data_IF_505104658227
#
_entry.id   IF_505104658227
#
_cell.length_a   1.000
_cell.length_b   1.000
_cell.length_c   1.000
_cell.angle_alpha   90.00
_cell.angle_beta   90.00
_cell.angle_gamma   90.00
#
_symmetry.space_group_name_H-M   'P 1'
#
loop_
_entity.id
_entity.type
_entity.pdbx_description
1 polymer ?
#
# COMPACT_ATOMS: atom_id res chain seq x y z
N UNK A 1 14.17 -17.13 -4.75
CA UNK A 1 13.91 -16.22 -3.68
C UNK A 1 14.61 -15.91 -2.37
N UNK A 2 15.23 -15.48 -1.57
CA UNK A 2 15.78 -15.50 -0.22
C UNK A 2 15.32 -14.63 1.02
N UNK A 3 13.89 -13.53 0.12
CA UNK A 3 13.96 -12.70 1.48
C UNK A 3 12.59 -11.61 0.21
N UNK A 4 11.99 -11.26 1.34
CA UNK A 4 11.03 -10.27 0.90
C UNK A 4 10.75 -9.26 0.30
N UNK A 5 12.33 -8.96 0.50
CA UNK A 5 12.89 -7.67 -0.57
C UNK A 5 12.77 -8.06 -1.75
N UNK A 6 12.96 -9.65 -1.78
CA UNK A 6 13.16 -10.13 -3.63
C UNK A 6 11.97 -9.96 -4.76
N UNK A 7 10.91 -9.27 -3.64
CA UNK A 7 9.36 -9.59 -3.94
C UNK A 7 9.09 -8.00 -4.96
N UNK A 8 8.93 -7.91 -6.11
CA UNK A 8 8.61 -6.50 -6.70
C UNK A 8 7.40 -5.76 -6.34
N UNK A 9 6.36 -6.84 -5.60
CA UNK A 9 5.27 -6.15 -4.81
C UNK A 9 5.55 -5.10 -4.15
N UNK A 10 6.79 -5.63 -2.92
CA UNK A 10 7.14 -5.16 -2.14
C UNK A 10 8.04 -4.10 -2.67
N UNK A 11 9.06 -4.12 -3.80
CA UNK A 11 9.63 -3.06 -3.75
C UNK A 11 8.57 -2.24 -4.80
N UNK A 12 7.58 -2.28 -5.26
CA UNK A 12 6.66 -1.36 -5.47
C UNK A 12 6.48 -0.62 -4.67
N UNK A 13 5.59 -1.09 -3.45
CA UNK A 13 5.10 -0.62 -2.05
C UNK A 13 6.59 0.14 -1.52
N UNK A 14 7.24 -0.14 -1.58
CA UNK A 14 8.51 0.95 -1.23
C UNK A 14 8.23 2.28 -1.63
N UNK A 15 8.14 2.22 -3.11
CA UNK A 15 8.12 3.35 -4.14
C UNK A 15 6.99 4.11 -3.51
N UNK A 16 5.77 3.64 -3.09
CA UNK A 16 4.37 4.50 -3.06
C UNK A 16 4.63 5.39 -1.87
N UNK A 17 5.46 3.93 -0.75
CA UNK A 17 5.43 5.07 0.68
C UNK A 17 6.63 6.71 0.39
N UNK A 18 7.36 6.53 -0.37
CA UNK A 18 8.19 7.55 -0.85
C UNK A 18 7.08 8.50 -1.51
N UNK A 19 6.32 8.43 -2.79
CA UNK A 19 5.98 8.80 -3.13
C UNK A 19 4.70 9.46 -2.43
N UNK A 20 3.97 8.82 -1.65
CA UNK A 20 3.14 9.49 -0.43
C UNK A 20 3.44 10.55 0.74
N UNK A 21 4.99 10.01 0.83
CA UNK A 21 6.02 10.85 1.90
C UNK A 21 5.79 12.74 1.25
N UNK A 22 6.43 12.33 0.24
CA UNK A 22 6.32 13.53 -0.70
C UNK A 22 4.72 14.10 -0.89
N UNK A 23 4.27 13.34 -0.89
CA UNK A 23 2.56 14.32 -1.39
C UNK A 23 2.24 14.60 0.28
N UNK A 24 2.61 14.20 1.03
CA UNK A 24 2.01 14.14 2.44
C UNK A 24 2.51 16.12 3.00
N UNK A 25 3.69 16.12 2.21
CA UNK A 25 4.17 17.64 2.54
C UNK A 25 3.56 18.82 2.31
N UNK A 26 2.86 18.33 1.13
CA UNK A 26 1.92 19.16 0.08
C UNK A 26 0.55 19.72 1.07
N UNK A 27 0.12 18.59 1.98
CA UNK A 27 -0.64 18.81 3.05
C UNK A 27 -0.54 20.52 4.18
N UNK A 28 -1.71 20.72 4.50
CA UNK A 28 -1.67 21.71 5.19
C UNK A 28 -1.17 21.39 6.35
N UNK A 29 -0.60 22.34 7.46
CA UNK A 29 -0.26 22.12 8.94
C UNK A 29 -1.13 21.07 9.87
N UNK A 30 -2.47 21.72 9.31
CA UNK A 30 -3.79 21.52 10.26
C UNK A 30 -4.05 19.68 10.45
N UNK A 31 -3.48 19.64 9.00
CA UNK A 31 -3.61 18.19 8.87
C UNK A 31 -2.95 16.90 9.65
N UNK A 32 -1.99 17.73 10.44
CA UNK A 32 -0.45 16.51 10.20
C UNK A 32 -1.10 15.96 11.43
N UNK A 33 -1.89 15.84 12.27
CA UNK A 33 -2.12 14.56 12.97
C UNK A 33 -4.02 14.26 12.64
N UNK A 34 -3.91 14.17 11.50
CA UNK A 34 -5.43 13.69 11.24
C UNK A 34 -4.56 13.11 9.27
N UNK A 35 -5.32 13.86 8.18
CA UNK A 35 -5.43 13.25 7.32
C UNK A 35 -3.94 12.75 6.74
N UNK A 36 -2.93 13.83 7.14
CA UNK A 36 -1.06 13.32 6.78
C UNK A 36 -1.05 12.40 7.89
N UNK A 37 -1.42 11.70 8.92
CA UNK A 37 -0.84 10.83 9.79
C UNK A 37 -1.78 9.54 9.57
N UNK A 38 -2.57 9.40 8.57
CA UNK A 38 -3.66 8.03 8.58
C UNK A 38 -2.97 7.84 7.02
N UNK A 39 -2.36 8.85 6.01
CA UNK A 39 -2.13 8.25 4.46
C UNK A 39 -0.64 7.72 5.07
N UNK A 40 0.36 8.03 6.39
CA UNK A 40 1.37 7.35 6.64
C UNK A 40 1.35 6.11 7.02
N UNK A 41 0.33 5.90 7.83
CA UNK A 41 0.13 4.68 8.32
C UNK A 41 -0.33 3.85 7.48
N UNK A 42 -1.03 4.18 6.71
CA UNK A 42 -1.83 3.35 5.60
C UNK A 42 -0.52 3.17 4.28
N UNK A 43 0.16 4.11 4.00
CA UNK A 43 1.07 3.48 3.13
C UNK A 43 1.98 2.46 3.46
N UNK A 44 2.61 2.57 4.51
CA UNK A 44 3.54 2.07 5.95
C UNK A 44 3.07 0.75 5.94
N UNK A 45 1.66 0.56 6.18
CA UNK A 45 0.86 -0.95 6.53
C UNK A 45 0.92 -1.90 4.85
N UNK A 46 1.28 -0.70 3.87
CA UNK A 46 1.56 -1.90 2.44
C UNK A 46 2.60 -2.83 2.72
N UNK A 47 3.81 -2.29 2.58
CA UNK A 47 4.48 -3.36 2.75
C UNK A 47 5.43 -3.97 3.52
N UNK A 48 4.81 -3.13 4.97
CA UNK A 48 4.98 -3.91 6.16
C UNK A 48 4.09 -5.51 6.56
N UNK A 49 2.92 -5.49 5.70
CA UNK A 49 1.98 -6.48 5.90
C UNK A 49 2.31 -7.59 4.79
N UNK A 50 2.85 -7.24 3.69
CA UNK A 50 3.27 -7.72 2.69
C UNK A 50 4.81 -8.92 3.29
N UNK A 51 6.18 -7.98 3.60
CA UNK A 51 6.60 -8.45 4.58
C UNK A 51 6.58 -9.50 5.46
N UNK A 52 5.60 -9.00 5.97
CA UNK A 52 5.23 -10.35 7.50
C UNK A 52 4.25 -11.16 6.47
N UNK A 53 3.53 -11.27 5.92
CA UNK A 53 2.97 -12.40 5.14
C UNK A 53 4.09 -13.01 4.54
N UNK A 54 4.76 -12.79 4.12
CA UNK A 54 5.74 -13.46 3.21
C UNK A 54 7.02 -14.59 4.26
N UNK A 55 6.98 -14.21 5.76
CA UNK A 55 7.74 -14.28 6.38
C UNK A 55 6.95 -15.65 7.21
N UNK A 56 5.87 -16.10 7.17
CA UNK A 56 4.79 -16.88 7.57
C UNK A 56 5.09 -18.17 6.88
N UNK A 57 5.13 -19.49 8.12
CA UNK A 57 5.09 -20.65 7.52
C UNK A 57 3.56 -21.45 6.52
N UNK A 58 2.61 -21.07 6.76
CA UNK A 58 1.59 -21.18 6.03
C UNK A 58 0.57 -20.16 4.93
N UNK A 59 0.45 -20.62 3.88
CA UNK A 59 -0.30 -20.38 2.59
C UNK A 59 -1.33 -19.11 2.85
N UNK A 60 -2.26 -19.99 4.22
CA UNK A 60 -3.49 -19.44 4.46
C UNK A 60 -3.04 -18.37 5.52
N UNK A 61 -2.14 -17.97 6.31
CA UNK A 61 -1.36 -16.22 7.23
C UNK A 61 -0.55 -15.71 5.65
N UNK A 62 -0.23 -16.08 4.50
CA UNK A 62 0.52 -15.45 3.96
C UNK A 62 -0.97 -14.52 3.15
N UNK A 63 -1.32 -15.53 2.82
CA UNK A 63 -3.02 -14.82 2.23
C UNK A 63 -3.56 -13.78 3.18
N UNK A 64 -3.77 -13.90 4.49
CA UNK A 64 -4.36 -12.99 5.56
C UNK A 64 -3.32 -11.45 5.43
N UNK A 65 -2.48 -11.71 5.25
CA UNK A 65 -1.67 -10.55 5.47
C UNK A 65 -1.50 -10.04 4.22
N UNK A 66 -1.23 -10.71 2.77
CA UNK A 66 -1.59 -9.68 1.90
C UNK A 66 -3.13 -9.14 1.88
N UNK A 67 -4.13 -10.17 2.01
CA UNK A 67 -5.35 -9.43 2.34
C UNK A 67 -5.45 -8.25 3.20
N UNK A 68 -4.86 -7.30 3.94
CA UNK A 68 -4.83 -6.43 4.99
C UNK A 68 -3.99 -5.63 4.60
N UNK A 69 -2.76 -6.18 3.60
CA UNK A 69 -1.97 -4.96 2.68
C UNK A 69 -2.92 -4.72 1.68
N UNK A 70 -3.65 -5.60 1.11
CA UNK A 70 -5.09 -4.77 0.09
C UNK A 70 -5.88 -4.15 0.31
N UNK A 71 -6.27 -3.97 1.83
CA UNK A 71 -7.66 -3.19 2.37
C UNK A 71 -6.69 -2.15 2.69
N UNK A 72 -5.56 -2.07 3.54
CA UNK A 72 -4.49 -0.52 3.63
C UNK A 72 -4.14 0.23 2.29
N UNK A 73 -4.05 -0.39 0.72
CA UNK A 73 -4.21 -0.18 0.24
C UNK A 73 -5.57 1.02 -0.90
N UNK A 74 -6.70 0.26 -0.39
CA UNK A 74 -7.72 0.94 -0.98
C UNK A 74 -8.32 2.20 0.24
N UNK A 75 -7.83 2.03 1.29
CA UNK A 75 -7.64 2.80 2.29
C UNK A 75 -7.31 4.24 1.94
N UNK A 76 -5.52 3.94 1.42
CA UNK A 76 -4.54 4.94 0.82
C UNK A 76 -5.24 5.98 -0.18
N UNK A 77 -6.14 4.89 -1.07
CA UNK A 77 -6.14 5.24 -2.58
C UNK A 77 -7.98 6.61 -2.16
N UNK A 78 -8.30 6.01 -1.20
CA UNK A 78 -9.42 7.47 -0.76
C UNK A 78 -9.10 8.19 0.10
N UNK A 79 -7.85 8.08 0.88
CA UNK A 79 -7.42 9.14 1.23
C UNK A 79 -6.20 10.09 0.15
N UNK A 80 -5.59 9.93 -1.05
CA UNK A 80 -5.80 10.53 -1.88
C UNK A 80 -7.15 11.03 -2.76
N UNK A 81 -8.04 10.72 -2.68
CA UNK A 81 -9.12 10.98 -3.42
C UNK A 81 -9.61 12.19 -2.59
N UNK A 82 -9.35 11.97 -1.59
CA UNK A 82 -9.28 12.82 -0.36
C UNK A 82 -8.83 14.23 -0.71
N UNK A 83 -7.50 14.29 -0.58
CA UNK A 83 -6.47 14.64 -0.88
C UNK A 83 -6.99 16.22 -2.02
N UNK A 84 -7.23 15.47 -2.98
CA UNK A 84 -7.47 15.99 -4.33
C UNK A 84 -8.63 16.88 -4.15
N UNK A 85 -9.72 16.05 -3.65
CA UNK A 85 -10.99 16.62 -3.47
C UNK A 85 -11.02 18.11 -2.51
N UNK A 86 -10.13 17.90 -1.84
CA UNK A 86 -10.04 19.30 -0.99
C UNK A 86 -8.64 20.07 -1.22
N UNK A 87 -8.59 19.85 -2.77
CA UNK A 87 -7.42 20.76 -3.50
C UNK A 87 -6.31 20.74 -2.62
N UNK A 88 -5.42 19.91 -1.96
CA UNK A 88 -4.52 19.50 -1.08
C UNK A 88 -3.22 19.68 -2.28
N UNK A 89 -3.17 18.77 -3.07
CA UNK A 89 -3.22 18.10 -3.64
C UNK A 89 -3.58 18.09 -5.41
N UNK A 90 -2.79 18.51 -6.63
CA UNK A 90 -3.17 18.44 -7.92
C UNK A 90 -3.54 17.34 -8.29
N UNK A 91 -2.47 16.54 -8.78
CA UNK A 91 -2.01 15.16 -9.34
C UNK A 91 -1.72 14.08 -8.26
N UNK A 92 -2.37 12.90 -8.38
CA UNK A 92 -2.53 11.69 -7.63
C UNK A 92 -2.22 10.56 -8.32
N UNK A 93 -2.45 11.01 -9.64
CA UNK A 93 -2.46 9.82 -10.70
C UNK A 93 -1.02 9.04 -10.57
N UNK A 94 0.24 9.40 -10.11
CA UNK A 94 1.25 8.37 -10.04
C UNK A 94 1.15 7.29 -8.86
N UNK A 95 0.56 7.95 -7.67
CA UNK A 95 0.25 7.44 -6.37
C UNK A 95 -0.91 6.16 -6.79
N UNK A 96 -1.76 6.83 -7.40
CA UNK A 96 -2.88 5.78 -7.59
C UNK A 96 -2.44 4.54 -8.72
N UNK A 97 -1.84 4.53 -9.91
CA UNK A 97 -0.93 4.08 -10.67
C UNK A 97 -0.08 3.06 -9.58
N UNK A 98 0.47 3.31 -9.01
CA UNK A 98 1.04 2.16 -8.27
C UNK A 98 0.30 1.58 -7.37
N UNK A 99 -0.52 2.07 -6.58
CA UNK A 99 -1.75 1.24 -5.84
C UNK A 99 -2.64 0.18 -6.90
N UNK A 100 -2.75 0.62 -8.20
CA UNK A 100 -3.36 -0.49 -9.17
C UNK A 100 -2.42 -1.56 -9.41
N UNK A 101 -0.97 -0.89 -9.43
CA UNK A 101 -0.17 -2.10 -9.72
C UNK A 101 0.20 -3.58 -8.57
N UNK A 102 -0.09 -2.65 -7.68
CA UNK A 102 0.46 -3.01 -6.26
C UNK A 102 -0.89 -4.09 -5.85
N UNK A 103 -1.62 -4.09 -6.04
CA UNK A 103 -3.05 -4.55 -6.10
C UNK A 103 -3.12 -5.60 -6.63
N UNK A 104 -2.73 -5.24 -8.21
CA UNK A 104 -3.16 -6.59 -9.28
C UNK A 104 -2.07 -7.70 -8.75
N UNK A 105 -0.76 -7.27 -8.32
CA UNK A 105 0.35 -8.03 -7.82
C UNK A 105 -0.34 -9.04 -7.01
N UNK A 106 -0.43 -8.79 -5.71
CA UNK A 106 -1.10 -8.70 -4.36
C UNK A 106 -2.12 -10.21 -5.08
N UNK A 107 -3.38 -9.48 -5.60
CA UNK A 107 -4.15 -10.49 -6.07
C UNK A 107 -3.67 -11.65 -7.18
N UNK A 108 -2.21 -11.29 -7.88
CA UNK A 108 -2.20 -12.83 -8.42
C UNK A 108 -1.27 -13.42 -7.46
N UNK A 109 -0.58 -13.02 -6.25
CA UNK A 109 0.04 -13.79 -5.68
C UNK A 109 -1.17 -14.77 -4.55
N UNK A 110 -2.30 -14.09 -4.30
CA UNK A 110 -3.45 -14.70 -3.59
C UNK A 110 -3.80 -15.63 -4.54
N UNK A 111 -3.84 -15.61 -5.59
CA UNK A 111 -4.70 -16.36 -6.29
C UNK A 111 -3.52 -17.76 -6.20
N UNK A 112 -2.19 -17.51 -7.13
CA UNK A 112 -1.58 -18.67 -6.98
C UNK A 112 -1.41 -19.35 -6.03
N UNK A 113 -0.98 -18.59 -4.35
CA UNK A 113 -1.11 -19.72 -2.96
C UNK A 113 -2.11 -20.46 -2.49
N UNK A 114 -3.49 -19.71 -2.75
CA UNK A 114 -4.89 -19.92 -2.58
C UNK A 114 -5.37 -20.97 -3.83
N UNK A 115 -5.03 -21.06 -5.26
CA UNK A 115 -5.68 -21.42 -6.11
C UNK A 115 -6.15 -22.99 -6.28
N UNK A 116 -4.96 -23.61 -5.65
CA UNK A 116 -4.97 -24.89 -5.61
C UNK A 116 -5.98 -25.31 -4.28
N UNK A 117 -6.77 -24.92 -3.56
CA UNK A 117 -7.60 -25.24 -2.91
C UNK A 117 -9.08 -25.73 -3.47
#
# INVERSE_FOLDING_TARGET
MESFRDLIVWQKSMQLVKEVYDLVKLLPSEEKYALSDQMRRSVVSIPSNIAEGYERESSKEYQHFLSIANGSKAELMTQLEICKMLGYVDDISEAIDLCNEIGKMINTIIKKIGGKI
#
